data_IF_885864681238
#
_entry.id   IF_885864681238
#
_cell.length_a   1.000
_cell.length_b   1.000
_cell.length_c   1.000
_cell.angle_alpha   90.00
_cell.angle_beta   90.00
_cell.angle_gamma   90.00
#
_symmetry.space_group_name_H-M   'P 1'
#
loop_
_entity.id
_entity.type
_entity.pdbx_description
1 polymer ?
#
# COMPACT_ATOMS: atom_id res chain seq x y z
N UNK A 1 5.10 -23.19 4.33
CA UNK A 1 4.40 -21.99 5.19
C UNK A 1 4.20 -20.78 4.12
N UNK A 2 3.16 -20.30 3.86
CA UNK A 2 2.61 -19.46 2.93
C UNK A 2 3.17 -18.21 3.72
N UNK A 3 3.88 -17.34 2.31
CA UNK A 3 4.02 -16.28 2.18
C UNK A 3 3.14 -14.96 1.74
N UNK A 4 3.64 -13.91 2.58
CA UNK A 4 2.46 -13.14 2.62
C UNK A 4 3.52 -11.50 1.78
N UNK A 5 2.67 -10.55 0.86
CA UNK A 5 3.34 -9.85 0.45
C UNK A 5 2.07 -8.49 0.63
N UNK A 6 3.03 -7.47 1.37
CA UNK A 6 2.51 -6.39 1.52
C UNK A 6 2.29 -5.35 0.94
N UNK A 7 1.31 -4.94 -0.44
CA UNK A 7 1.46 -3.54 -1.42
C UNK A 7 1.43 -2.39 -0.06
N UNK A 8 2.60 -1.88 -0.12
CA UNK A 8 2.59 0.20 0.25
C UNK A 8 1.99 0.67 -1.19
N UNK A 9 1.41 2.03 -0.87
CA UNK A 9 0.78 3.07 -1.86
C UNK A 9 1.48 2.71 -3.39
N UNK A 10 2.61 3.08 -3.12
CA UNK A 10 3.71 3.17 -4.61
C UNK A 10 3.30 1.74 -5.28
N UNK A 11 3.69 0.68 -4.78
CA UNK A 11 3.86 -0.55 -5.64
C UNK A 11 2.12 -0.84 -6.18
N UNK A 12 1.04 -0.68 -5.13
CA UNK A 12 0.26 -0.80 -5.57
C UNK A 12 -0.51 -0.01 -6.59
N UNK A 13 0.31 1.37 -6.82
CA UNK A 13 -0.19 2.34 -8.16
C UNK A 13 0.17 1.57 -8.78
N UNK A 14 1.50 0.52 -8.79
CA UNK A 14 1.65 0.42 -10.40
C UNK A 14 1.04 -1.27 -10.75
N UNK A 15 0.57 -1.52 -9.79
CA UNK A 15 -0.51 -2.87 -9.87
C UNK A 15 -1.72 -2.70 -10.88
N UNK A 16 -2.33 -1.26 -9.86
CA UNK A 16 -3.55 -0.52 -10.20
C UNK A 16 -3.51 0.14 -11.43
N UNK A 17 -2.37 0.59 -12.13
CA UNK A 17 -2.00 1.09 -13.22
C UNK A 17 -2.62 0.83 -14.46
N UNK A 18 -3.76 1.39 -15.68
CA UNK A 18 -3.99 1.00 -16.69
C UNK A 18 -3.25 0.23 -17.31
N UNK A 19 -1.81 0.63 -17.70
CA UNK A 19 -0.73 0.33 -18.52
C UNK A 19 0.05 -0.33 -17.21
N UNK A 20 -0.04 -1.29 -16.85
CA UNK A 20 0.98 -2.44 -16.00
C UNK A 20 2.15 -2.17 -16.49
N UNK A 21 3.56 -1.79 -16.07
CA UNK A 21 5.04 -2.33 -16.50
C UNK A 21 4.53 -3.80 -16.79
N UNK A 22 5.51 -4.17 -17.84
CA UNK A 22 5.71 -5.40 -17.86
C UNK A 22 7.07 -6.69 -17.10
N UNK A 23 8.04 -5.70 -15.99
CA UNK A 23 7.93 -5.99 -15.14
C UNK A 23 7.71 -5.88 -13.86
N UNK A 24 6.27 -5.28 -13.53
CA UNK A 24 5.46 -5.67 -13.01
C UNK A 24 4.80 -6.89 -12.95
N UNK A 25 4.00 -6.86 -14.06
CA UNK A 25 2.97 -8.08 -14.64
C UNK A 25 3.76 -9.38 -14.25
N UNK A 26 5.72 -9.08 -14.84
CA UNK A 26 5.99 -10.66 -14.87
C UNK A 26 6.26 -10.89 -13.20
N UNK A 27 6.65 -9.85 -12.42
CA UNK A 27 6.36 -10.11 -10.80
C UNK A 27 5.45 -10.50 -10.58
N UNK A 28 4.29 -10.10 -10.77
CA UNK A 28 3.07 -10.79 -10.38
C UNK A 28 2.55 -12.12 -10.68
N UNK A 29 2.66 -12.68 -11.46
CA UNK A 29 3.07 -13.78 -12.24
C UNK A 29 4.12 -14.64 -11.54
N UNK A 30 5.12 -14.32 -11.15
CA UNK A 30 6.03 -15.24 -10.26
C UNK A 30 5.45 -15.37 -9.38
N UNK A 31 4.66 -14.54 -8.71
CA UNK A 31 3.83 -14.78 -7.04
C UNK A 31 3.01 -15.78 -7.50
N UNK A 32 2.19 -16.40 -8.55
CA UNK A 32 1.10 -17.34 -8.45
C UNK A 32 2.00 -18.42 -8.50
N UNK A 33 3.23 -18.52 -8.45
CA UNK A 33 4.08 -19.90 -8.70
C UNK A 33 4.25 -20.64 -7.14
N UNK A 34 4.15 -19.81 -6.79
CA UNK A 34 5.02 -19.31 -5.07
C UNK A 34 4.34 -19.85 -3.56
N UNK A 35 2.38 -19.91 -3.63
CA UNK A 35 1.79 -20.08 -2.78
C UNK A 35 1.45 -18.27 -2.10
N UNK A 36 2.57 -17.58 -2.85
CA UNK A 36 1.94 -15.94 -2.21
C UNK A 36 0.98 -15.50 -2.25
N UNK A 37 0.44 -14.90 -1.20
CA UNK A 37 -0.70 -13.83 -0.96
C UNK A 37 0.06 -12.88 -0.82
N UNK A 38 -1.33 -12.29 -1.56
CA UNK A 38 -1.13 -10.49 -2.07
C UNK A 38 -1.95 -9.91 -0.66
N UNK A 39 -1.66 -9.03 -0.21
CA UNK A 39 -2.55 -7.93 0.82
C UNK A 39 -2.36 -6.61 0.63
N UNK A 40 -3.02 -5.88 0.91
CA UNK A 40 -3.28 -4.47 0.95
C UNK A 40 -3.30 -3.75 2.24
N UNK A 41 -2.55 -2.83 2.71
CA UNK A 41 -3.36 -2.37 4.06
C UNK A 41 -4.46 -1.42 3.80
N UNK A 42 -5.46 -1.00 4.52
CA UNK A 42 -6.71 -0.82 4.08
C UNK A 42 -6.15 1.32 3.67
N UNK A 43 -4.70 1.52 5.20
CA UNK A 43 -4.27 2.71 4.76
C UNK A 43 -3.72 2.90 3.43
N UNK A 44 -3.37 2.32 2.88
CA UNK A 44 -2.60 1.95 0.99
C UNK A 44 -3.38 2.37 0.57
N UNK A 45 -4.99 1.11 0.39
CA UNK A 45 -6.22 1.56 -0.44
C UNK A 45 -6.69 2.49 -0.72
N UNK A 46 -6.98 3.58 0.58
CA UNK A 46 -7.02 5.29 1.21
C UNK A 46 -6.14 6.42 0.36
N UNK A 47 -4.96 6.15 0.76
CA UNK A 47 -4.13 6.92 0.05
C UNK A 47 -4.11 6.85 -1.37
N UNK A 48 -3.70 5.36 -2.18
CA UNK A 48 -4.03 5.77 -3.31
C UNK A 48 -5.54 5.88 -3.88
N UNK A 49 -6.46 5.61 -3.35
CA UNK A 49 -7.52 6.06 -3.61
C UNK A 49 -8.21 7.61 -3.75
N UNK A 50 -7.90 8.13 -2.75
CA UNK A 50 -7.89 9.61 -2.48
C UNK A 50 -7.23 10.73 -3.49
N UNK A 51 -6.28 10.26 -4.21
CA UNK A 51 -5.19 10.94 -5.17
C UNK A 51 -5.81 10.19 -6.83
N UNK A 52 -6.20 8.98 -6.95
CA UNK A 52 -7.12 8.37 -8.20
C UNK A 52 -8.01 9.24 -8.45
N UNK A 53 -8.83 9.48 -7.35
CA UNK A 53 -10.35 10.18 -7.26
C UNK A 53 -9.85 12.07 -7.37
N UNK A 54 -9.47 12.46 -6.82
CA UNK A 54 -8.44 13.75 -6.83
C UNK A 54 -8.31 14.37 -8.41
N UNK A 55 -7.56 13.10 -9.04
CA UNK A 55 -6.97 13.06 -10.38
C UNK A 55 -8.16 12.89 -11.87
N UNK A 56 -9.47 12.18 -10.93
CA UNK A 56 -10.57 11.78 -11.90
C UNK A 56 -9.67 10.26 -12.81
N UNK A 57 -9.31 9.29 -12.03
CA UNK A 57 -8.83 8.06 -13.00
C UNK A 57 -9.31 7.10 -12.77
N UNK A 58 -10.56 7.22 -13.26
CA UNK A 58 -11.37 6.20 -13.21
C UNK A 58 -11.23 4.74 -13.43
N UNK A 59 -10.48 4.63 -14.62
CA UNK A 59 -9.93 3.27 -14.74
C UNK A 59 -9.29 2.43 -13.25
N UNK A 60 -8.48 3.41 -13.14
CA UNK A 60 -7.39 2.88 -11.87
C UNK A 60 -8.39 2.41 -10.74
N UNK A 61 -9.54 3.61 -10.57
CA UNK A 61 -10.39 2.87 -9.32
C UNK A 61 -10.87 1.77 -9.56
N UNK A 62 -11.37 1.42 -10.82
CA UNK A 62 -12.03 0.11 -11.26
C UNK A 62 -11.17 -1.42 -10.65
N UNK A 63 -10.19 -0.87 -11.25
CA UNK A 63 -8.83 -1.87 -10.74
C UNK A 63 -9.02 -2.09 -9.31
N UNK A 64 -8.78 -0.97 -8.63
CA UNK A 64 -8.32 -0.81 -7.45
C UNK A 64 -9.55 -1.43 -6.37
N UNK A 65 -10.89 -1.45 -6.92
CA UNK A 65 -12.10 -1.65 -6.23
C UNK A 65 -12.03 -3.48 -6.73
N UNK A 66 -11.60 -3.71 -7.60
CA UNK A 66 -11.17 -5.42 -7.94
C UNK A 66 -10.37 -6.22 -7.00
N UNK A 67 -9.57 -5.28 -6.92
CA UNK A 67 -8.37 -5.72 -5.87
C UNK A 67 -8.39 -5.63 -4.41
N UNK A 68 -9.15 -4.45 -4.07
CA UNK A 68 -9.35 -4.61 -2.65
C UNK A 68 -10.65 -5.75 -1.99
N UNK A 69 -11.61 -6.22 -3.06
CA UNK A 69 -12.16 -7.26 -2.62
C UNK A 69 -11.74 -8.79 -2.34
N UNK A 70 -10.62 -8.79 -2.72
CA UNK A 70 -10.12 -9.96 -2.42
C UNK A 70 -8.47 -10.14 -1.18
N UNK A 71 -8.13 -8.90 -1.24
CA UNK A 71 -6.91 -8.70 -0.75
C UNK A 71 -6.44 -7.39 0.34
N UNK A 72 -8.02 -6.46 0.50
CA UNK A 72 -8.04 -5.79 1.85
C UNK A 72 -7.57 -6.30 3.12
N UNK A 73 -7.32 -5.92 3.82
CA UNK A 73 -6.59 -6.04 5.32
C UNK A 73 -7.31 -4.89 5.83
N UNK A 74 -8.22 -4.89 7.42
CA UNK A 74 -8.90 -3.83 7.71
C UNK A 74 -7.52 -3.69 9.19
N UNK A 75 -7.66 -2.03 9.13
CA UNK A 75 -7.07 -1.50 9.95
C UNK A 75 -8.06 -1.65 11.53
N UNK A 76 -7.37 -2.11 12.64
CA UNK A 76 -7.95 -1.72 13.72
C UNK A 76 -7.31 -0.82 14.71
N UNK A 77 -7.97 -0.38 15.49
CA UNK A 77 -7.15 0.42 16.79
C UNK A 77 -6.30 0.17 17.00
N UNK A 78 -6.00 -0.88 17.60
CA UNK A 78 -4.84 -1.54 18.15
C UNK A 78 -3.75 -1.38 16.90
N UNK A 79 -3.94 -1.82 16.02
CA UNK A 79 -2.88 -1.78 14.87
C UNK A 79 -2.47 -0.31 14.55
N UNK A 80 -3.57 0.70 14.50
CA UNK A 80 -3.10 2.31 14.75
C UNK A 80 -2.47 2.75 16.01
N UNK A 81 -2.96 2.31 16.96
CA UNK A 81 -1.84 2.71 18.41
C UNK A 81 -0.11 2.20 18.08
N UNK A 82 -0.35 0.86 17.61
CA UNK A 82 1.25 0.14 17.61
C UNK A 82 2.00 0.88 16.42
N UNK A 83 1.14 1.23 14.93
CA UNK A 83 1.86 2.08 14.81
C UNK A 83 2.72 3.46 15.03
N UNK A 84 1.43 3.96 15.58
CA UNK A 84 2.17 5.33 16.55
C UNK A 84 3.70 5.01 17.47
N UNK A 85 3.29 3.97 17.97
CA UNK A 85 4.44 4.04 19.10
C UNK A 85 5.65 3.43 18.26
N UNK A 86 5.68 2.93 17.18
CA UNK A 86 6.55 2.49 16.26
C UNK A 86 7.55 3.54 15.54
N UNK A 87 6.62 4.84 14.55
CA UNK A 87 6.86 5.97 14.47
C UNK A 87 7.87 6.80 15.52
N UNK A 88 7.30 6.95 16.53
CA UNK A 88 7.46 7.88 17.62
C UNK A 88 9.05 6.59 18.05
N UNK A 89 9.15 6.06 18.06
CA UNK A 89 10.27 5.26 18.50
C UNK A 89 10.91 5.37 17.70
N UNK A 90 11.19 5.32 16.40
CA UNK A 90 11.91 5.49 15.33
C UNK A 90 12.65 6.57 15.39
N UNK A 91 11.85 7.96 15.49
CA UNK A 91 12.11 9.59 14.91
C UNK A 91 12.79 9.67 16.25
N UNK A 92 12.72 9.22 17.75
CA UNK A 92 13.57 9.46 18.92
C UNK A 92 15.18 8.96 18.77
N UNK A 93 15.02 7.74 17.79
CA UNK A 93 16.36 7.54 17.52
C UNK A 93 17.14 8.74 16.54
N UNK A 94 16.45 9.72 15.85
CA UNK A 94 17.00 10.74 15.37
C UNK A 94 17.01 9.71 13.85
N UNK A 95 16.44 8.75 13.61
CA UNK A 95 16.33 7.96 11.98
C UNK A 95 14.53 8.72 11.66
N UNK A 96 14.95 9.32 10.28
CA UNK A 96 14.12 10.16 9.86
C UNK A 96 13.10 8.76 8.95
N UNK A 97 11.79 9.03 9.26
CA UNK A 97 11.11 8.02 8.64
C UNK A 97 9.80 8.26 7.53
N UNK A 98 9.78 9.90 7.54
CA UNK A 98 9.88 10.60 6.06
C UNK A 98 10.15 11.51 6.10
N UNK A 99 10.46 12.47 4.59
CA UNK A 99 11.06 13.93 4.76
C UNK A 99 10.50 14.71 6.04
N UNK A 100 11.31 15.87 6.08
CA UNK A 100 10.98 16.63 7.25
C UNK A 100 10.13 18.09 6.54
N UNK A 101 9.01 17.64 6.90
CA UNK A 101 7.67 18.49 6.45
C UNK A 101 7.43 19.32 7.65
N UNK A 102 7.43 18.41 8.94
CA UNK A 102 7.45 19.19 9.96
C UNK A 102 7.72 20.81 10.63
N UNK A 103 7.73 21.66 9.73
CA UNK A 103 8.02 22.86 10.93
C UNK A 103 6.92 23.14 11.79
N UNK A 104 7.57 22.61 13.35
CA UNK A 104 6.83 23.14 14.24
C UNK A 104 7.36 24.57 14.98
N UNK A 105 6.43 25.06 14.70
CA UNK A 105 6.33 26.79 15.18
C UNK A 105 7.19 26.42 17.38
#
# INVERSE_FOLDING_TARGET
MGRAILLDTHPLSQVTHPKVNPKVQQWLKSLEKNETVIRVPEIADYELRRELLRQGKQKSIDRLNKLSQICLIPLTPETMRKAAELWAWVRNQGKPTASNDSKVD
#
